data_IF_649611569819
#
_entry.id   IF_649611569819
#
_cell.length_a   1.000
_cell.length_b   1.000
_cell.length_c   1.000
_cell.angle_alpha   90.00
_cell.angle_beta   90.00
_cell.angle_gamma   90.00
#
_symmetry.space_group_name_H-M   'P 1'
#
loop_
_entity.id
_entity.type
_entity.pdbx_description
1 polymer ?
#
# COMPACT_ATOMS: atom_id res chain seq x y z
N UNK A 1 1.66 -35.30 -34.26
CA UNK A 1 0.96 -35.65 -33.00
C UNK A 1 -0.64 -35.15 -33.20
N UNK A 2 -1.52 -35.98 -33.72
CA UNK A 2 -3.27 -35.71 -32.88
C UNK A 2 -4.05 -34.87 -32.04
N UNK A 3 -4.07 -33.99 -31.76
CA UNK A 3 -4.94 -33.65 -30.74
C UNK A 3 -5.65 -34.38 -30.02
N UNK A 4 -5.94 -34.43 -28.92
CA UNK A 4 -6.83 -35.48 -28.20
C UNK A 4 -8.29 -34.37 -27.88
N UNK A 5 -9.32 -34.76 -28.31
CA UNK A 5 -10.46 -34.10 -28.08
C UNK A 5 -11.07 -34.54 -26.52
N UNK A 6 -11.10 -33.33 -25.83
CA UNK A 6 -11.91 -33.21 -24.87
C UNK A 6 -13.21 -33.84 -24.49
N UNK A 7 -13.69 -34.62 -23.34
CA UNK A 7 -14.86 -34.87 -23.36
C UNK A 7 -15.47 -33.66 -22.27
N UNK A 8 -16.69 -34.10 -22.39
CA UNK A 8 -17.45 -33.16 -21.17
C UNK A 8 -16.88 -33.18 -19.67
N UNK A 9 -16.78 -34.28 -18.99
CA UNK A 9 -16.81 -34.73 -17.58
C UNK A 9 -14.62 -33.78 -17.75
N UNK A 10 -14.25 -33.82 -18.68
CA UNK A 10 -12.69 -33.08 -17.96
C UNK A 10 -13.03 -31.72 -18.24
N UNK A 11 -13.40 -31.56 -19.35
CA UNK A 11 -13.79 -30.05 -19.34
C UNK A 11 -14.63 -29.69 -17.64
N UNK A 12 -16.00 -30.08 -16.90
CA UNK A 12 -16.26 -30.00 -15.89
C UNK A 12 -14.95 -30.34 -15.11
N UNK A 13 -14.45 -30.82 -14.78
CA UNK A 13 -12.85 -31.50 -13.83
C UNK A 13 -12.16 -29.98 -14.20
N UNK A 14 -11.58 -30.02 -15.13
CA UNK A 14 -10.57 -28.84 -14.95
C UNK A 14 -11.14 -27.23 -14.60
N UNK A 15 -12.52 -27.08 -15.06
CA UNK A 15 -13.42 -25.73 -14.81
C UNK A 15 -13.59 -25.73 -12.52
N UNK A 16 -13.47 -27.16 -12.37
CA UNK A 16 -13.98 -27.15 -10.46
C UNK A 16 -12.30 -26.86 -10.07
N UNK A 17 -11.00 -27.49 -11.05
CA UNK A 17 -9.68 -27.31 -10.12
C UNK A 17 -9.36 -26.16 -10.61
N UNK A 18 -9.99 -25.57 -11.48
CA UNK A 18 -9.38 -23.85 -11.96
C UNK A 18 -9.60 -22.93 -10.86
N UNK A 19 -11.31 -23.22 -10.98
CA UNK A 19 -11.88 -22.15 -9.84
C UNK A 19 -11.49 -22.46 -8.29
N UNK A 20 -11.13 -23.83 -8.17
CA UNK A 20 -10.36 -23.99 -6.45
C UNK A 20 -9.14 -23.65 -6.51
N UNK A 21 -8.03 -23.07 -7.94
CA UNK A 21 -6.90 -22.51 -7.67
C UNK A 21 -6.06 -23.62 -7.59
N UNK A 22 -6.65 -25.07 -7.48
CA UNK A 22 -5.30 -25.94 -7.63
C UNK A 22 -5.09 -26.67 -8.94
N UNK A 23 -4.83 -25.86 -10.20
CA UNK A 23 -4.06 -25.91 -11.43
C UNK A 23 -4.30 -24.79 -12.03
N UNK A 24 -3.15 -24.34 -12.50
CA UNK A 24 -3.55 -22.81 -13.46
C UNK A 24 -3.78 -24.01 -15.37
N UNK A 25 -4.06 -23.15 -16.13
CA UNK A 25 -4.81 -23.54 -17.41
C UNK A 25 -3.35 -24.23 -18.03
N UNK A 26 -2.56 -24.16 -17.82
CA UNK A 26 -0.93 -24.49 -18.53
C UNK A 26 -0.63 -26.22 -18.30
N UNK A 27 -1.26 -26.26 -16.50
CA UNK A 27 -1.10 -27.53 -16.15
C UNK A 27 -2.22 -28.43 -16.72
N UNK A 28 -3.25 -27.70 -16.40
CA UNK A 28 -4.71 -28.26 -17.15
C UNK A 28 -4.32 -28.89 -18.75
N UNK A 29 -4.22 -27.84 -19.21
CA UNK A 29 -3.48 -28.12 -20.96
C UNK A 29 -2.55 -29.76 -20.88
N UNK A 30 -1.80 -29.35 -20.24
CA UNK A 30 -0.64 -30.21 -20.12
C UNK A 30 -1.53 -32.35 -19.37
N UNK A 31 -1.86 -31.80 -18.85
CA UNK A 31 -2.31 -32.84 -17.77
C UNK A 31 -3.52 -34.02 -18.95
N UNK A 32 -4.34 -33.08 -19.62
CA UNK A 32 -5.56 -33.40 -20.50
C UNK A 32 -4.38 -33.78 -22.24
N UNK A 33 -3.34 -33.26 -22.33
CA UNK A 33 -2.98 -33.59 -23.48
C UNK A 33 -3.64 -32.47 -24.80
N UNK A 34 -3.72 -31.22 -23.95
CA UNK A 34 -4.79 -30.35 -25.29
C UNK A 34 -3.92 -28.40 -25.21
N UNK A 35 -3.47 -28.31 -26.62
CA UNK A 35 -3.51 -26.99 -26.72
C UNK A 35 -3.99 -25.79 -25.43
N UNK A 36 -3.18 -25.22 -25.06
CA UNK A 36 -3.56 -23.76 -24.01
C UNK A 36 -4.85 -23.37 -24.33
N UNK A 37 -4.67 -22.77 -25.63
CA UNK A 37 -6.03 -22.14 -26.10
C UNK A 37 -7.43 -23.06 -25.93
N UNK A 38 -6.81 -24.07 -26.25
CA UNK A 38 -8.23 -25.08 -26.17
C UNK A 38 -8.75 -25.32 -24.69
N UNK A 39 -8.04 -25.71 -23.82
CA UNK A 39 -8.44 -25.66 -22.52
C UNK A 39 -8.51 -24.48 -22.14
N UNK A 40 -7.75 -22.91 -22.47
CA UNK A 40 -8.84 -21.72 -22.02
C UNK A 40 -10.09 -21.58 -22.69
N UNK A 41 -10.51 -22.04 -23.80
CA UNK A 41 -11.87 -21.57 -24.39
C UNK A 41 -12.87 -22.57 -23.82
N UNK A 42 -12.46 -23.77 -23.25
CA UNK A 42 -13.26 -24.74 -22.57
C UNK A 42 -13.42 -24.41 -21.31
N UNK A 43 -12.38 -23.92 -20.05
CA UNK A 43 -12.94 -23.29 -19.24
C UNK A 43 -13.70 -21.78 -19.27
N UNK A 44 -13.39 -21.40 -19.99
CA UNK A 44 -14.04 -19.63 -20.34
C UNK A 44 -15.53 -19.66 -21.08
N UNK A 45 -16.08 -21.49 -21.35
CA UNK A 45 -17.54 -21.33 -21.90
C UNK A 45 -17.27 -20.72 -23.42
N UNK A 46 -16.05 -20.46 -24.27
CA UNK A 46 -16.01 -19.84 -25.29
C UNK A 46 -16.53 -21.23 -25.83
N UNK A 47 -16.30 -22.00 -25.82
CA UNK A 47 -16.36 -23.87 -26.06
C UNK A 47 -17.01 -24.50 -24.93
N UNK A 48 -18.00 -25.37 -25.38
CA UNK A 48 -18.69 -26.03 -24.33
C UNK A 48 -19.92 -25.22 -23.39
N UNK A 49 -20.60 -24.33 -24.05
CA UNK A 49 -21.87 -23.79 -23.33
C UNK A 49 -22.79 -24.61 -22.76
N UNK A 50 -23.23 -26.11 -23.63
CA UNK A 50 -24.30 -26.67 -22.88
C UNK A 50 -23.43 -27.32 -21.27
N UNK A 51 -22.27 -27.38 -21.21
CA UNK A 51 -21.72 -27.56 -19.94
C UNK A 51 -21.94 -26.42 -18.73
N UNK A 52 -23.41 -26.80 -17.85
CA UNK A 52 -23.80 -26.07 -17.14
C UNK A 52 -23.20 -25.86 -15.71
N UNK A 53 -22.41 -27.43 -15.49
CA UNK A 53 -22.32 -27.37 -14.24
C UNK A 53 -20.55 -28.60 -14.40
N UNK A 54 -19.78 -27.78 -13.69
CA UNK A 54 -19.62 -25.90 -13.10
C UNK A 54 -19.83 -25.47 -14.35
N UNK A 55 -20.13 -23.95 -13.92
CA UNK A 55 -20.58 -23.04 -15.06
C UNK A 55 -19.24 -22.58 -15.26
N UNK A 56 -19.35 -21.95 -16.67
CA UNK A 56 -17.91 -21.51 -17.34
C UNK A 56 -17.31 -20.56 -16.14
N UNK A 57 -15.78 -20.56 -16.56
CA UNK A 57 -15.19 -19.13 -15.32
C UNK A 57 -14.53 -18.41 -15.95
N UNK A 58 -15.75 -17.12 -16.51
CA UNK A 58 -15.71 -15.85 -17.75
C UNK A 58 -14.08 -15.81 -17.86
N UNK A 59 -13.23 -15.56 -18.81
CA UNK A 59 -11.99 -15.71 -19.07
C UNK A 59 -11.73 -14.40 -18.56
N UNK A 60 -12.31 -13.13 -19.06
CA UNK A 60 -12.63 -11.97 -18.53
C UNK A 60 -13.89 -11.26 -18.76
N UNK A 61 -14.41 -10.44 -17.62
CA UNK A 61 -15.60 -10.49 -17.27
C UNK A 61 -16.47 -9.30 -19.24
N UNK A 62 -17.33 -9.71 -18.72
CA UNK A 62 -18.21 -8.71 -20.02
C UNK A 62 -17.80 -7.34 -20.47
N UNK A 63 -17.32 -7.24 -21.86
CA UNK A 63 -16.17 -5.62 -21.93
C UNK A 63 -17.12 -4.76 -21.66
N UNK A 64 -18.76 -5.19 -21.01
CA UNK A 64 -19.64 -3.70 -20.99
C UNK A 64 -20.44 -3.69 -19.61
N UNK A 65 -19.55 -4.71 -18.40
CA UNK A 65 -20.45 -4.44 -17.27
C UNK A 65 -20.48 -3.12 -16.87
N UNK A 66 -21.57 -2.95 -16.79
CA UNK A 66 -21.86 -1.47 -16.05
C UNK A 66 -21.43 -1.65 -14.46
N UNK A 67 -21.21 -0.32 -14.38
CA UNK A 67 -20.79 0.09 -12.68
C UNK A 67 -22.97 0.41 -12.22
N UNK A 68 -22.81 -0.70 -11.30
CA UNK A 68 -24.35 -0.04 -10.74
C UNK A 68 -23.73 1.20 -9.59
N UNK A 69 -24.46 1.71 -9.17
CA UNK A 69 -24.81 2.86 -7.86
C UNK A 69 -24.02 1.92 -6.27
N UNK A 70 -24.45 0.75 -6.22
CA UNK A 70 -23.94 -0.04 -5.33
C UNK A 70 -22.29 -0.94 -5.21
N UNK A 71 -22.42 -1.04 -6.54
CA UNK A 71 -20.86 -1.46 -7.32
C UNK A 71 -19.61 0.10 -6.44
N UNK A 72 -20.46 1.11 -6.83
CA UNK A 72 -19.25 2.22 -6.60
C UNK A 72 -19.54 2.47 -5.28
N UNK A 73 -20.45 2.45 -4.20
CA UNK A 73 -20.40 2.29 -3.14
C UNK A 73 -19.88 1.11 -2.18
N UNK A 74 -19.53 0.19 -2.85
CA UNK A 74 -18.87 -0.98 -2.12
C UNK A 74 -17.37 -0.84 -1.96
N UNK A 75 -16.96 -0.30 -3.63
CA UNK A 75 -15.67 -0.24 -4.14
C UNK A 75 -14.76 1.07 -3.30
N UNK A 76 -15.50 2.47 -2.75
CA UNK A 76 -15.16 3.29 -2.41
C UNK A 76 -14.99 3.00 -0.55
N UNK A 77 -15.95 2.06 -0.06
CA UNK A 77 -15.64 1.34 0.96
C UNK A 77 -14.74 0.47 1.22
N UNK A 78 -14.44 -0.10 0.52
CA UNK A 78 -13.16 -1.06 0.50
C UNK A 78 -11.52 -0.29 0.01
N UNK A 79 -11.98 0.70 -0.92
CA UNK A 79 -10.70 1.12 -1.13
C UNK A 79 -9.98 2.43 -0.31
N UNK A 80 -11.30 2.56 0.86
CA UNK A 80 -11.10 3.72 2.13
C UNK A 80 -10.28 2.49 3.00
N UNK A 81 -10.28 1.27 3.43
CA UNK A 81 -10.07 0.19 3.64
C UNK A 81 -8.91 0.12 3.29
N UNK A 82 -8.17 0.57 2.46
CA UNK A 82 -6.77 0.00 1.71
C UNK A 82 -6.90 -0.70 0.83
N UNK A 83 -7.56 -1.73 0.38
CA UNK A 83 -8.06 -2.18 -0.87
C UNK A 83 -7.23 -2.23 -2.50
N UNK A 84 -6.55 -2.76 -3.01
CA UNK A 84 -5.93 -1.97 -3.95
C UNK A 84 -7.37 -2.20 -5.35
N UNK A 85 -7.23 -0.98 -6.23
CA UNK A 85 -8.15 -0.55 -7.45
C UNK A 85 -8.45 -2.38 -8.31
N UNK A 86 -7.29 -2.55 -8.21
CA UNK A 86 -6.75 -4.08 -9.44
C UNK A 86 -7.96 -4.85 -8.95
N UNK A 87 -7.65 -5.27 -7.17
CA UNK A 87 -8.30 -6.35 -6.89
C UNK A 87 -10.03 -6.05 -6.88
N UNK A 88 -10.06 -5.01 -6.81
CA UNK A 88 -11.60 -4.87 -6.44
C UNK A 88 -12.21 -4.75 -8.20
N UNK A 89 -11.47 -4.26 -9.12
CA UNK A 89 -11.93 -4.22 -10.12
C UNK A 89 -11.70 -5.84 -10.99
N UNK A 90 -10.97 -6.57 -10.65
CA UNK A 90 -10.90 -8.11 -10.83
C UNK A 90 -12.28 -8.90 -10.36
N UNK A 91 -12.46 -8.49 -8.96
CA UNK A 91 -13.92 -8.91 -8.30
C UNK A 91 -14.94 -8.31 -9.01
N UNK A 92 -15.19 -7.28 -9.51
CA UNK A 92 -16.39 -6.79 -9.42
C UNK A 92 -16.56 -7.05 -11.59
N UNK A 93 -15.75 -7.53 -12.41
CA UNK A 93 -15.91 -7.90 -13.55
C UNK A 93 -16.02 -6.51 -13.98
N UNK A 94 -15.21 -5.34 -13.76
CA UNK A 94 -14.97 -3.99 -14.26
C UNK A 94 -13.76 -4.10 -14.64
N UNK A 95 -13.41 -3.06 -15.93
CA UNK A 95 -12.27 -2.61 -16.18
C UNK A 95 -11.42 -1.35 -14.86
N UNK A 96 -10.29 -1.55 -14.70
CA UNK A 96 -9.89 -1.44 -13.55
C UNK A 96 -9.83 0.49 -13.60
N UNK A 97 -9.70 0.96 -14.51
CA UNK A 97 -9.91 3.00 -14.62
C UNK A 97 -11.42 3.11 -14.30
N UNK A 98 -12.29 2.11 -15.08
CA UNK A 98 -13.50 2.56 -14.48
C UNK A 98 -13.81 2.70 -13.08
N UNK A 99 -13.44 1.62 -12.65
CA UNK A 99 -13.79 2.02 -10.83
C UNK A 99 -12.69 3.03 -10.22
N UNK A 100 -11.04 3.05 -10.94
CA UNK A 100 -10.59 3.86 -10.58
C UNK A 100 -11.35 5.62 -10.39
N UNK A 101 -12.15 6.03 -11.85
CA UNK A 101 -12.78 7.29 -11.58
C UNK A 101 -14.07 6.94 -11.28
N UNK A 102 -14.78 6.06 -10.78
CA UNK A 102 -15.46 6.15 -9.53
C UNK A 102 -15.49 6.49 -8.20
N UNK A 103 -14.02 5.76 -7.98
CA UNK A 103 -14.02 5.54 -6.62
C UNK A 103 -13.37 7.14 -6.13
N UNK A 104 -12.55 7.78 -7.12
CA UNK A 104 -12.00 8.98 -7.44
C UNK A 104 -12.96 9.97 -7.31
N UNK A 105 -14.26 9.59 -7.64
CA UNK A 105 -15.20 11.05 -8.01
C UNK A 105 -15.32 11.73 -9.02
N UNK A 106 -14.25 11.09 -10.34
CA UNK A 106 -14.51 11.72 -11.43
C UNK A 106 -15.83 11.25 -12.48
N UNK A 107 -16.04 10.54 -11.89
CA UNK A 107 -17.38 9.64 -12.57
C UNK A 107 -18.59 9.59 -11.11
N UNK A 108 -19.99 9.55 -11.19
CA UNK A 108 -20.87 8.88 -10.33
C UNK A 108 -20.52 10.14 -8.89
N UNK A 109 -20.69 11.41 -9.52
CA UNK A 109 -20.69 12.64 -8.38
C UNK A 109 -21.92 12.63 -7.62
N UNK A 110 -23.26 11.68 -8.43
CA UNK A 110 -23.85 11.82 -7.59
C UNK A 110 -24.35 10.77 -6.28
N UNK A 111 -23.12 9.68 -6.35
CA UNK A 111 -23.21 9.16 -4.99
C UNK A 111 -22.31 10.01 -4.27
N UNK A 112 -22.62 10.57 -2.85
CA UNK A 112 -22.20 11.30 -1.91
C UNK A 112 -21.59 10.36 -0.91
N UNK A 113 -22.30 9.20 -0.95
CA UNK A 113 -22.09 8.27 0.79
C UNK A 113 -21.83 6.99 -0.15
N UNK A 114 -20.54 6.15 0.49
CA UNK A 114 -19.40 7.03 1.24
C UNK A 114 -18.70 8.29 -0.34
N UNK A 115 -17.92 9.10 0.42
CA UNK A 115 -17.32 10.10 -0.53
C UNK A 115 -16.61 9.60 -1.07
N UNK A 116 -16.17 10.49 -2.33
CA UNK A 116 -14.97 9.52 -3.22
C UNK A 116 -13.70 10.41 -2.31
N UNK A 117 -12.59 9.08 -2.56
CA UNK A 117 -11.91 9.42 -2.33
C UNK A 117 -10.75 10.56 -2.97
N UNK A 118 -9.70 11.05 -2.40
CA UNK A 118 -8.67 12.15 -2.76
C UNK A 118 -7.45 11.15 -4.04
N UNK A 119 -7.48 11.47 -5.14
CA UNK A 119 -6.52 10.83 -5.84
C UNK A 119 -5.59 10.49 -5.36
N UNK A 120 -4.61 9.60 -5.59
CA UNK A 120 -3.42 9.58 -5.03
C UNK A 120 -2.62 10.71 -6.07
N UNK A 121 -1.92 11.43 -5.49
CA UNK A 121 -1.17 12.60 -6.50
C UNK A 121 0.02 11.28 -7.11
N UNK A 122 -0.09 11.25 -8.73
CA UNK A 122 0.50 11.17 -9.43
C UNK A 122 1.78 10.41 -8.94
N UNK A 123 2.47 9.15 -8.76
CA UNK A 123 3.27 8.93 -7.79
C UNK A 123 4.87 9.28 -9.37
N UNK A 124 5.50 10.03 -9.11
CA UNK A 124 6.10 10.54 -10.28
C UNK A 124 6.97 9.44 -10.88
N UNK A 125 7.33 9.21 -11.58
CA UNK A 125 8.66 8.15 -11.88
C UNK A 125 10.06 8.61 -11.03
N UNK A 126 9.84 9.45 -11.17
CA UNK A 126 11.35 9.68 -10.01
C UNK A 126 10.51 9.76 -8.43
N UNK A 127 9.60 9.78 -7.87
CA UNK A 127 9.34 9.17 -6.81
C UNK A 127 9.58 7.63 -6.55
N UNK A 128 9.70 7.19 -6.98
CA UNK A 128 9.90 5.51 -6.97
C UNK A 128 11.44 5.00 -6.70
N UNK A 129 12.25 4.98 -5.56
CA UNK A 129 13.42 4.77 -5.21
C UNK A 129 14.24 4.13 -6.40
N UNK A 130 14.90 5.37 -6.89
CA UNK A 130 15.56 5.06 -8.35
C UNK A 130 16.53 3.85 -8.56
N UNK A 131 16.77 3.27 -7.18
CA UNK A 131 17.88 2.64 -6.37
C UNK A 131 16.69 1.13 -6.69
N UNK A 132 15.80 0.95 -6.87
CA UNK A 132 14.93 -0.15 -7.19
C UNK A 132 14.56 -0.55 -8.38
N UNK A 133 14.76 0.79 -9.49
CA UNK A 133 14.42 0.77 -10.90
C UNK A 133 16.14 0.63 -11.41
N UNK A 134 16.99 0.97 -10.84
CA UNK A 134 18.10 0.56 -11.54
C UNK A 134 18.47 -0.75 -11.25
N UNK A 135 18.41 -1.72 -9.96
CA UNK A 135 17.99 -3.03 -9.82
C UNK A 135 17.48 -3.89 -10.63
N UNK A 136 16.32 -3.88 -10.87
CA UNK A 136 15.35 -4.41 -11.90
C UNK A 136 15.79 -4.22 -13.22
N UNK A 137 16.37 -3.24 -13.72
CA UNK A 137 16.71 -2.85 -14.93
C UNK A 137 17.84 -3.86 -15.19
N UNK A 138 18.81 -3.69 -13.97
CA UNK A 138 19.96 -4.68 -14.12
C UNK A 138 19.71 -6.16 -14.14
N UNK A 139 18.73 -6.85 -13.76
CA UNK A 139 18.29 -7.90 -13.47
C UNK A 139 17.22 -8.51 -14.88
N UNK A 140 16.43 -7.32 -15.25
CA UNK A 140 16.43 -7.78 -16.65
C UNK A 140 17.31 -7.90 -17.66
N UNK A 141 18.38 -6.49 -17.97
CA UNK A 141 19.24 -7.04 -18.58
C UNK A 141 20.19 -8.63 -18.64
N UNK A 142 20.22 -9.32 -17.26
CA UNK A 142 20.87 -10.32 -17.21
C UNK A 142 20.06 -11.25 -17.53
N UNK A 143 18.73 -10.91 -17.62
CA UNK A 143 17.63 -12.13 -17.77
C UNK A 143 17.38 -12.48 -19.07
N UNK A 144 17.74 -11.02 -20.03
CA UNK A 144 18.06 -11.03 -21.54
C UNK A 144 18.86 -11.64 -21.84
N UNK A 145 20.12 -11.34 -21.89
CA UNK A 145 22.05 -11.94 -22.04
C UNK A 145 21.74 -13.18 -21.70
N UNK A 146 20.79 -13.51 -20.87
CA UNK A 146 20.62 -15.42 -20.80
C UNK A 146 19.68 -16.06 -21.34
N UNK A 147 18.56 -15.56 -21.88
CA UNK A 147 17.62 -16.15 -22.82
C UNK A 147 18.25 -16.30 -24.30
N UNK A 148 18.79 -15.34 -24.51
CA UNK A 148 19.24 -14.53 -25.77
C UNK A 148 20.92 -13.96 -25.91
N UNK A 149 21.74 -15.19 -25.72
CA UNK A 149 23.66 -14.69 -25.95
C UNK A 149 23.93 -14.18 -27.02
N UNK A 150 22.53 -14.55 -28.20
CA UNK A 150 23.70 -13.88 -29.83
C UNK A 150 22.78 -12.66 -30.17
N UNK A 151 21.77 -12.31 -29.57
CA UNK A 151 20.80 -11.18 -30.11
C UNK A 151 22.10 -9.71 -29.02
N UNK A 152 22.97 -10.05 -28.67
CA UNK A 152 23.42 -8.97 -28.28
C UNK A 152 25.32 -8.57 -29.14
N UNK A 153 25.57 -7.53 -29.82
CA UNK A 153 26.42 -6.94 -30.19
C UNK A 153 28.01 -7.39 -29.43
N UNK A 154 29.21 -7.66 -30.05
CA UNK A 154 30.17 -7.70 -28.55
C UNK A 154 30.06 -6.36 -28.05
N UNK A 155 30.07 -6.38 -26.79
CA UNK A 155 30.36 -5.02 -25.92
C UNK A 155 29.32 -4.73 -25.08
N UNK A 156 27.94 -4.64 -26.04
CA UNK A 156 26.76 -3.91 -25.93
C UNK A 156 26.11 -4.01 -24.36
N UNK A 157 26.22 -5.14 -24.10
CA UNK A 157 25.95 -5.91 -22.63
C UNK A 157 26.53 -5.12 -21.71
N UNK A 158 28.10 -5.36 -22.30
CA UNK A 158 28.66 -4.10 -21.40
C UNK A 158 28.74 -3.04 -21.05
N UNK A 159 28.52 -2.03 -22.12
CA UNK A 159 28.20 -0.61 -22.18
C UNK A 159 26.73 -0.50 -21.50
N UNK A 160 25.61 -1.24 -21.78
CA UNK A 160 24.45 -1.18 -21.05
C UNK A 160 24.48 -1.28 -19.54
N UNK A 161 25.41 -2.40 -18.79
CA UNK A 161 25.11 -2.65 -17.33
C UNK A 161 26.43 -1.32 -16.95
N UNK A 162 27.34 -0.98 -17.96
CA UNK A 162 28.19 0.33 -17.07
C UNK A 162 27.16 1.83 -16.89
N UNK A 163 26.52 1.66 -18.01
CA UNK A 163 25.58 3.07 -18.35
C UNK A 163 24.70 3.00 -16.66
N UNK A 164 24.52 1.87 -16.39
CA UNK A 164 23.32 2.02 -15.18
C UNK A 164 23.75 1.98 -13.92
N UNK A 165 25.24 1.43 -14.07
CA UNK A 165 26.13 1.81 -12.71
C UNK A 165 26.42 3.49 -12.51
N UNK A 166 26.68 3.76 -13.79
CA UNK A 166 26.85 5.79 -13.98
C UNK A 166 26.01 5.98 -13.40
N UNK A 167 24.92 5.65 -13.56
CA UNK A 167 23.37 6.58 -13.24
C UNK A 167 23.07 6.20 -12.06
N UNK A 168 23.75 5.40 -11.34
CA UNK A 168 23.50 4.83 -9.71
C UNK A 168 24.24 5.73 -9.25
N UNK A 169 25.63 5.79 -9.39
CA UNK A 169 26.80 6.39 -9.19
C UNK A 169 26.19 8.77 -8.75
N UNK A 170 25.93 8.58 -9.90
CA UNK A 170 25.35 10.09 -9.82
C UNK A 170 24.04 10.04 -9.40
N UNK A 171 23.07 9.29 -9.12
CA UNK A 171 22.04 9.33 -8.28
C UNK A 171 22.26 9.50 -7.12
N UNK A 172 23.25 9.00 -6.39
CA UNK A 172 23.86 8.66 -5.34
C UNK A 172 24.75 10.09 -4.64
N UNK A 173 25.39 10.30 -5.64
CA UNK A 173 26.56 12.01 -5.30
C UNK A 173 25.26 12.79 -5.38
N UNK A 174 24.37 12.79 -6.41
CA UNK A 174 23.27 14.47 -6.28
C UNK A 174 22.14 14.36 -4.74
N UNK A 175 21.95 12.91 -4.14
CA UNK A 175 21.51 12.91 -2.67
C UNK A 175 22.30 13.09 -1.72
N UNK A 176 24.14 12.78 -2.16
CA UNK A 176 24.86 13.35 -1.01
C UNK A 176 25.10 14.71 -0.55
N UNK A 177 25.19 15.18 -2.03
CA UNK A 177 25.72 16.56 -2.36
C UNK A 177 23.81 17.70 -1.73
N UNK A 178 22.63 16.78 -2.00
CA UNK A 178 21.58 17.39 -1.54
C UNK A 178 21.33 18.02 0.16
N UNK A 179 22.28 16.03 0.34
CA UNK A 179 21.87 15.66 1.78
C UNK A 179 23.23 16.74 2.40
N UNK A 180 24.15 17.05 2.05
CA UNK A 180 25.49 18.08 2.57
C UNK A 180 24.74 19.51 2.35
N UNK A 181 23.91 19.75 1.70
CA UNK A 181 23.56 21.26 1.46
C UNK A 181 22.47 21.45 2.11
N UNK A 182 21.31 20.41 2.68
CA UNK A 182 20.31 20.70 3.84
C UNK A 182 21.43 20.92 5.17
N UNK A 183 21.83 22.29 5.60
CA UNK A 183 21.82 22.42 6.79
C UNK A 183 20.52 22.29 7.58
N UNK A 184 21.42 20.89 8.67
CA UNK A 184 20.08 21.00 9.58
C UNK A 184 19.89 22.32 10.29
N UNK A 185 18.32 22.42 10.33
CA UNK A 185 17.67 23.51 10.75
C UNK A 185 18.32 23.70 11.89
N UNK A 186 19.36 25.41 12.42
CA UNK A 186 19.79 25.41 13.72
C UNK A 186 18.41 25.37 14.78
N UNK A 187 18.39 25.85 15.96
CA UNK A 187 17.41 26.19 16.61
C UNK A 187 16.94 27.75 16.93
N UNK A 188 17.93 28.26 16.41
CA UNK A 188 17.49 29.87 15.73
C UNK A 188 16.64 30.09 14.75
N UNK A 189 16.53 28.98 13.75
CA UNK A 189 15.59 28.89 12.95
C UNK A 189 13.85 28.77 12.84
N UNK A 190 14.03 28.00 14.68
CA UNK A 190 12.76 27.54 14.70
C UNK A 190 12.31 29.17 16.33
N UNK A 191 13.05 29.58 16.42
CA UNK A 191 12.93 30.70 17.27
C UNK A 191 11.71 31.48 16.88
N UNK A 192 11.21 31.90 15.54
CA UNK A 192 10.34 32.57 15.08
C UNK A 192 8.82 31.84 15.21
N UNK A 193 8.82 30.77 14.60
CA UNK A 193 7.45 29.45 15.39
C UNK A 193 7.41 29.35 16.51
N UNK A 194 8.40 29.31 17.29
CA UNK A 194 8.27 29.04 18.78
C UNK A 194 8.04 30.25 19.25
N UNK A 195 7.84 31.57 18.99
CA UNK A 195 7.96 32.98 19.37
C UNK A 195 5.80 33.00 18.97
N UNK A 196 6.35 32.34 17.82
CA UNK A 196 4.72 32.36 17.30
C UNK A 196 3.46 31.50 18.62
N UNK A 197 4.15 30.47 18.24
CA UNK A 197 2.82 29.69 19.11
C UNK A 197 3.40 30.04 20.46
N UNK A 198 4.11 30.92 20.97
CA UNK A 198 3.75 31.21 22.78
C UNK A 198 2.54 32.20 22.71
N UNK A 199 3.12 33.33 21.94
CA UNK A 199 2.04 34.13 21.58
C UNK A 199 0.21 33.86 21.49
N UNK A 200 -0.19 32.59 20.49
CA UNK A 200 -1.39 32.14 20.57
C UNK A 200 -1.39 31.12 21.47
N UNK A 201 -0.48 30.95 22.56
CA UNK A 201 -1.41 29.91 23.56
C UNK A 201 -1.96 30.53 24.57
N UNK A 202 -2.35 31.61 25.12
CA UNK A 202 -2.91 32.17 25.84
C UNK A 202 -4.40 32.16 24.92
N UNK A 203 -4.87 32.19 24.01
CA UNK A 203 -5.76 32.31 23.20
C UNK A 203 -6.32 31.29 22.53
N UNK A 204 -5.46 30.02 23.07
CA UNK A 204 -6.12 28.59 22.87
C UNK A 204 -7.14 28.17 23.83
N UNK A 205 -7.85 27.61 23.25
CA UNK A 205 -9.33 27.03 24.39
C UNK A 205 -7.95 25.95 25.35
N UNK A 206 -8.52 25.36 26.31
CA UNK A 206 -8.51 24.06 27.29
C UNK A 206 -7.94 23.06 26.72
N UNK A 207 -8.86 22.96 25.42
CA UNK A 207 -9.11 21.40 24.77
C UNK A 207 -7.59 21.43 24.05
N UNK A 208 -7.59 22.55 23.05
CA UNK A 208 -6.40 22.35 22.07
C UNK A 208 -5.26 22.49 22.87
N UNK A 209 -4.86 23.29 23.57
CA UNK A 209 -3.49 23.09 24.99
C UNK A 209 -3.50 21.93 25.06
N UNK A 210 -4.58 21.36 26.11
CA UNK A 210 -4.25 19.62 26.13
C UNK A 210 -3.62 18.96 25.66
N UNK A 211 -4.27 19.18 24.04
CA UNK A 211 -3.97 18.23 22.98
C UNK A 211 -2.84 18.45 22.55
N UNK A 212 -1.80 19.45 22.26
CA UNK A 212 -0.91 19.72 22.36
C UNK A 212 0.44 19.64 22.95
N UNK A 213 -0.37 19.65 24.27
CA UNK A 213 0.74 19.48 24.90
C UNK A 213 0.94 17.36 25.15
N UNK A 214 -0.47 17.00 25.02
CA UNK A 214 0.08 15.41 24.91
C UNK A 214 0.95 14.92 23.86
N UNK A 215 0.77 15.91 22.86
CA UNK A 215 1.44 15.75 21.20
C UNK A 215 3.13 15.58 21.56
N UNK A 216 3.49 16.74 22.72
CA UNK A 216 4.65 17.25 22.89
C UNK A 216 5.30 16.40 24.24
N UNK A 217 4.47 15.96 25.05
CA UNK A 217 4.93 16.03 26.43
C UNK A 217 4.85 14.29 26.35
N UNK A 218 5.98 13.42 26.38
CA UNK A 218 5.63 11.81 27.04
C UNK A 218 6.02 11.83 28.46
N UNK A 219 5.87 12.11 29.32
CA UNK A 219 6.15 11.90 30.54
C UNK A 219 5.75 13.13 31.48
N UNK A 220 5.21 13.24 32.84
CA UNK A 220 5.19 14.01 33.80
C UNK A 220 5.31 13.21 34.98
N UNK A 221 6.39 13.56 35.42
CA UNK A 221 6.65 12.76 36.77
C UNK A 221 6.44 13.86 37.91
N UNK A 222 5.99 13.93 39.01
CA UNK A 222 5.48 14.02 40.38
C UNK A 222 6.17 13.50 41.43
N UNK A 223 7.28 14.46 41.85
CA UNK A 223 8.34 14.13 43.06
C UNK A 223 8.48 15.10 44.26
N UNK A 224 9.02 14.38 45.24
CA UNK A 224 9.77 15.61 45.74
C UNK A 224 10.88 15.93 46.04
N UNK A 225 11.71 17.02 46.38
CA UNK A 225 13.01 16.84 46.31
C UNK A 225 13.45 17.04 47.44
N UNK A 226 14.79 17.10 48.18
CA UNK A 226 15.71 16.56 48.99
C UNK A 226 15.05 17.20 50.55
N UNK A 227 14.09 18.34 50.20
CA UNK A 227 13.09 19.06 51.70
C UNK A 227 11.86 18.74 51.02
N UNK A 228 11.58 17.89 50.49
CA UNK A 228 10.21 17.37 50.43
C UNK A 228 9.28 18.38 50.39
N UNK A 229 9.65 19.39 49.07
CA UNK A 229 9.17 20.04 48.11
C UNK A 229 8.27 19.98 47.20
N UNK A 230 7.18 19.57 46.53
CA UNK A 230 6.69 18.83 45.43
C UNK A 230 7.36 19.29 44.02
N UNK A 231 8.42 18.61 43.07
CA UNK A 231 8.82 19.07 41.82
C UNK A 231 8.03 18.18 41.00
N UNK A 232 7.57 19.13 39.80
CA UNK A 232 6.93 18.35 38.67
C UNK A 232 8.59 18.46 37.23
N UNK A 233 8.36 17.41 37.27
CA UNK A 233 9.64 17.07 35.83
C UNK A 233 8.74 16.63 34.10
N UNK A 234 9.46 17.49 33.46
CA UNK A 234 8.55 17.30 32.69
C UNK A 234 9.52 17.18 31.07
N UNK A 235 9.26 15.34 30.51
CA UNK A 235 9.80 14.40 29.41
C UNK A 235 9.39 15.09 28.32
N UNK A 236 9.86 15.55 27.17
CA UNK A 236 9.40 15.83 25.56
C UNK A 236 9.66 14.67 24.97
N UNK A 237 8.73 14.39 24.11
CA UNK A 237 8.59 13.40 23.26
C UNK A 237 9.92 13.29 22.31
N UNK A 238 11.18 14.27 22.28
CA UNK A 238 12.14 14.33 21.38
C UNK A 238 13.15 13.63 22.24
N UNK A 239 12.99 14.06 23.44
CA UNK A 239 14.32 13.07 23.88
C UNK A 239 14.01 11.91 24.32
N UNK A 240 15.10 11.01 24.48
CA UNK A 240 15.43 9.49 24.85
C UNK A 240 14.55 9.38 26.41
N UNK A 241 13.68 8.42 26.27
CA UNK A 241 12.26 8.34 27.26
C UNK A 241 13.96 7.36 28.63
N UNK A 242 13.98 8.12 29.70
CA UNK A 242 14.96 7.64 30.37
C UNK A 242 14.64 6.44 31.39
N UNK A 243 12.95 6.48 31.17
CA UNK A 243 12.67 4.70 31.72
C UNK A 243 12.31 3.86 30.77
N UNK A 244 12.90 4.05 29.64
CA UNK A 244 13.19 3.16 28.61
C UNK A 244 13.32 1.85 28.68
N UNK A 245 13.03 0.48 29.00
CA UNK A 245 13.68 -0.65 29.77
C UNK A 245 12.94 -1.07 31.25
N UNK A 246 12.71 0.08 31.70
CA UNK A 246 12.10 -0.23 33.28
C UNK A 246 10.71 -0.68 33.03
N UNK A 247 10.57 -2.10 33.89
CA UNK A 247 9.42 -2.24 34.26
C UNK A 247 8.17 -1.48 34.53
N UNK A 248 7.09 -0.75 33.83
CA UNK A 248 5.63 -0.08 33.88
C UNK A 248 5.88 0.27 34.97
N UNK A 249 6.22 1.08 35.99
CA UNK A 249 5.84 2.05 37.20
C UNK A 249 3.86 1.61 37.38
N UNK A 250 3.63 0.88 38.39
CA UNK A 250 1.94 0.61 38.85
C UNK A 250 1.64 2.23 38.27
N UNK A 251 0.63 1.66 37.63
CA UNK A 251 0.14 3.52 37.81
C UNK A 251 -0.48 3.61 38.56
N UNK A 252 -0.19 4.55 39.24
CA UNK A 252 -1.06 5.70 40.52
C UNK A 252 -2.47 5.63 40.02
N UNK A 253 -3.28 5.11 39.52
CA UNK A 253 -4.98 4.75 38.90
C UNK A 253 -5.98 3.79 39.72
N UNK A 254 -5.37 3.72 40.58
CA UNK A 254 -6.93 3.71 41.55
C UNK A 254 -6.97 4.35 42.13
N UNK A 255 -8.28 5.37 41.64
CA UNK A 255 -8.66 6.50 42.51
C UNK A 255 -9.67 6.06 43.69
N UNK A 256 -9.02 6.43 45.07
CA UNK A 256 -10.10 5.70 46.38
C UNK A 256 -11.35 5.90 46.18
N UNK A 257 -12.26 5.84 46.50
CA UNK A 257 -13.51 6.28 45.97
C UNK A 257 -13.45 7.26 47.25
N UNK A 258 -14.10 8.17 46.40
CA UNK A 258 -14.57 9.15 47.70
C UNK A 258 -15.49 9.23 48.54
N UNK A 259 -15.23 9.55 50.00
CA UNK A 259 -15.99 9.36 50.94
C UNK A 259 -17.23 9.97 51.07
N UNK A 260 -18.18 9.24 50.95
CA UNK A 260 -19.73 9.81 50.39
C UNK A 260 -20.04 10.78 51.61
N UNK A 261 -20.14 12.04 51.03
CA UNK A 261 -20.58 13.20 51.92
C UNK A 261 -21.89 13.30 52.62
N UNK A 262 -22.26 12.35 53.37
CA UNK A 262 -23.71 12.05 53.68
C UNK A 262 -23.68 13.75 54.79
N UNK A 263 -24.95 14.33 55.01
CA UNK A 263 -25.23 15.50 55.98
C UNK A 263 -26.15 14.42 56.85
#
# INVERSE_FOLDING_TARGET
MGARSLTARQVAAARRAYRARRATVRQLAERYNVAVATMRHAINGGTWRHITNPPPVPGHPPRNQALTADMVRRARTRAAGGETIADLAREMGVRHDVVAHAVYGLTWKRITDPPPLPRPAPVNPSDVPSSRRHADALATLRAQRAADPDDWEPGEYEAARDKIRTDQADARARLEAARAALTAPTREDFAPAVLAAAQVWDRMDGSRRNRLLRELVHRIVVGRDADGQPVIEVHPQWEPDPWAGLPASPVLGSRRPRPDRTK
#
